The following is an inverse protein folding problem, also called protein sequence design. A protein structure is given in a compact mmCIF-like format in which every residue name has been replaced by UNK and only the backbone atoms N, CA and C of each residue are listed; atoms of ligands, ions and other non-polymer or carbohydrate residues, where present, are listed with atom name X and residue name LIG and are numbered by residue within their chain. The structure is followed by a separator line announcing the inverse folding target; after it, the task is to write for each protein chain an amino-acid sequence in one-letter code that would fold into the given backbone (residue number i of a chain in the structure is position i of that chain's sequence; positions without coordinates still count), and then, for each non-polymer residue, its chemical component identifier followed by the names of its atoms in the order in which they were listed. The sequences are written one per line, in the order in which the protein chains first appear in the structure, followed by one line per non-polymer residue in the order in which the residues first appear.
data_IF_788874108583
#
_entry.id   IF_788874108583
#
_cell.length_a   1.000
_cell.length_b   1.000
_cell.length_c   1.000
_cell.angle_alpha   90.00
_cell.angle_beta   90.00
_cell.angle_gamma   90.00
#
_symmetry.space_group_name_H-M   'P 1'
#
loop_
_entity.id
_entity.type
_entity.pdbx_description
1 polymer ?
#
# COMPACT_ATOMS: atom_id res chain seq x y z
N UNK A 1 -6.65 16.88 -22.33
CA UNK A 1 -5.46 16.64 -21.12
C UNK A 1 -5.67 17.51 -20.21
N UNK A 2 -5.65 17.98 -19.12
CA UNK A 2 -5.51 18.57 -18.02
C UNK A 2 -4.49 18.71 -17.13
N UNK A 3 -3.38 19.90 -17.41
CA UNK A 3 -2.06 19.65 -16.29
C UNK A 3 -2.25 19.97 -14.85
N UNK A 4 -1.72 19.43 -14.33
CA UNK A 4 -1.23 19.49 -12.19
C UNK A 4 -0.03 20.31 -11.94
N UNK A 5 0.11 21.60 -12.14
CA UNK A 5 1.24 21.72 -11.39
C UNK A 5 1.44 21.84 -9.97
N UNK A 6 2.84 21.48 -9.32
CA UNK A 6 2.69 20.99 -8.02
C UNK A 6 3.99 21.87 -7.48
N UNK A 7 3.83 22.46 -6.30
CA UNK A 7 5.40 22.90 -5.47
C UNK A 7 5.69 22.10 -4.66
N UNK A 8 6.82 21.73 -5.08
CA UNK A 8 7.63 21.08 -3.85
C UNK A 8 8.85 21.24 -3.96
N UNK A 9 9.67 20.90 -2.74
CA UNK A 9 10.82 21.37 -2.42
C UNK A 9 11.98 20.39 -3.79
N UNK A 10 13.06 20.61 -3.78
CA UNK A 10 13.99 20.21 -5.11
C UNK A 10 14.15 18.94 -4.14
N UNK A 11 14.74 18.63 -3.19
CA UNK A 11 15.61 17.38 -2.40
C UNK A 11 13.95 16.49 -2.48
N UNK A 12 12.48 16.65 -2.17
CA UNK A 12 11.89 16.11 -2.77
C UNK A 12 11.69 15.17 -3.58
N UNK A 13 11.61 16.17 -4.29
CA UNK A 13 11.16 15.95 -6.26
C UNK A 13 12.55 14.74 -6.94
N UNK A 14 13.63 14.85 -6.25
CA UNK A 14 15.21 14.59 -6.69
C UNK A 14 14.83 12.96 -5.95
N UNK A 15 14.74 13.11 -4.87
CA UNK A 15 14.60 11.29 -3.52
C UNK A 15 13.20 10.38 -4.18
N UNK A 16 11.92 11.39 -4.70
CA UNK A 16 10.85 10.50 -5.23
C UNK A 16 11.38 10.11 -7.05
N UNK A 17 11.93 10.92 -7.64
CA UNK A 17 12.26 10.67 -9.20
C UNK A 17 13.38 9.11 -9.05
N UNK A 18 14.18 9.21 -7.97
CA UNK A 18 14.94 8.06 -7.80
C UNK A 18 14.29 6.80 -7.37
N UNK A 19 13.63 6.87 -6.25
CA UNK A 19 12.63 5.87 -5.68
C UNK A 19 11.62 5.43 -7.26
N UNK A 20 11.18 6.09 -8.01
CA UNK A 20 10.05 5.38 -9.23
C UNK A 20 11.14 4.94 -10.17
N UNK A 21 12.37 5.49 -10.69
CA UNK A 21 13.24 4.69 -11.34
C UNK A 21 13.98 3.71 -11.19
N UNK A 22 13.44 3.40 -9.54
CA UNK A 22 14.22 1.71 -9.26
C UNK A 22 12.68 1.16 -9.86
N UNK A 23 11.85 1.32 -10.17
CA UNK A 23 10.59 0.49 -10.19
C UNK A 23 10.33 0.31 -12.09
N UNK A 24 11.18 1.24 -13.03
CA UNK A 24 10.54 1.71 -14.07
C UNK A 24 9.83 2.83 -14.46
N UNK A 25 9.36 3.39 -13.18
CA UNK A 25 8.52 4.64 -13.32
C UNK A 25 8.77 5.94 -13.08
N UNK A 26 8.33 7.14 -14.13
CA UNK A 26 8.80 8.49 -13.89
C UNK A 26 7.48 8.99 -13.08
N UNK A 27 7.82 10.44 -12.08
CA UNK A 27 7.22 11.16 -11.32
C UNK A 27 5.71 11.17 -12.03
N UNK A 28 5.44 11.48 -13.29
CA UNK A 28 4.33 11.72 -13.66
C UNK A 28 3.32 10.34 -13.87
N UNK A 29 3.52 9.41 -14.20
CA UNK A 29 3.24 7.76 -14.00
C UNK A 29 2.87 7.69 -12.06
N UNK A 30 3.71 7.95 -11.65
CA UNK A 30 3.49 7.61 -10.23
C UNK A 30 2.41 8.47 -9.75
N UNK A 31 2.27 9.95 -9.99
CA UNK A 31 1.17 10.85 -9.47
C UNK A 31 -0.25 10.44 -10.25
N UNK A 32 -0.48 10.04 -11.60
CA UNK A 32 -1.59 9.62 -12.19
C UNK A 32 -1.71 8.09 -10.87
N UNK A 33 -0.83 7.16 -10.89
CA UNK A 33 -1.18 6.19 -10.07
C UNK A 33 -1.64 6.43 -8.77
N UNK A 34 -0.77 7.21 -8.16
CA UNK A 34 -1.74 7.66 -6.88
C UNK A 34 -3.19 8.21 -7.18
N UNK A 35 -3.01 9.26 -7.83
CA UNK A 35 -4.64 9.99 -8.10
C UNK A 35 -5.71 8.78 -8.74
N UNK A 36 -5.50 7.67 -9.26
CA UNK A 36 -5.97 6.57 -9.60
C UNK A 36 -6.63 5.96 -8.64
N UNK A 37 -6.00 5.70 -7.81
CA UNK A 37 -6.05 4.73 -6.28
C UNK A 37 -6.90 5.91 -5.46
N UNK A 38 -6.65 6.97 -5.42
CA UNK A 38 -7.66 7.83 -4.64
C UNK A 38 -9.40 7.70 -4.93
N UNK A 39 -9.36 7.41 -6.27
CA UNK A 39 -10.89 7.55 -6.88
C UNK A 39 -11.10 5.80 -6.72
N UNK A 40 -10.21 4.79 -7.01
CA UNK A 40 -10.65 3.78 -6.66
C UNK A 40 -11.52 3.30 -5.48
N UNK A 41 -10.52 3.70 -4.03
CA UNK A 41 -11.12 3.47 -2.78
C UNK A 41 -11.75 4.55 -2.51
N UNK A 42 -12.11 5.30 -2.75
CA UNK A 42 -12.78 7.17 -2.61
C UNK A 42 -12.11 7.26 -1.16
N UNK A 43 -10.81 7.29 -1.15
CA UNK A 43 -9.92 7.53 0.04
C UNK A 43 -8.34 7.80 -0.25
N UNK A 44 -7.40 7.81 0.61
CA UNK A 44 -6.33 8.43 0.54
C UNK A 44 -5.95 6.72 0.46
N UNK A 45 -4.76 6.30 -0.68
CA UNK A 45 -4.40 5.37 -0.90
C UNK A 45 -2.88 4.56 -0.26
N UNK A 46 -2.39 5.42 0.96
CA UNK A 46 -2.12 5.07 2.27
C UNK A 46 -2.29 6.20 3.61
N UNK A 47 -1.96 5.01 4.35
CA UNK A 47 -2.42 5.40 6.10
C UNK A 47 -1.46 6.62 6.21
N UNK A 48 -2.02 8.10 6.56
CA UNK A 48 -1.10 9.23 6.79
C UNK A 48 -0.85 8.69 8.40
N UNK A 49 0.64 8.83 9.04
CA UNK A 49 0.85 8.15 9.53
C UNK A 49 2.09 8.83 10.29
N UNK A 50 2.72 9.37 11.50
CA UNK A 50 4.14 9.84 11.96
C UNK A 50 4.70 8.62 12.77
N UNK A 51 3.89 8.11 12.17
CA UNK A 51 5.02 6.37 13.23
C UNK A 51 6.37 6.32 12.03
N UNK A 52 7.19 6.05 12.63
CA UNK A 52 8.57 5.54 11.76
C UNK A 52 8.27 4.26 10.96
N UNK A 53 9.04 4.16 10.04
CA UNK A 53 9.08 2.94 8.85
C UNK A 53 9.62 1.79 10.22
N UNK A 54 10.15 1.73 11.07
CA UNK A 54 10.11 0.86 12.17
C UNK A 54 8.86 0.39 12.68
N UNK A 55 7.92 1.24 13.18
CA UNK A 55 6.59 1.09 13.79
C UNK A 55 5.85 0.51 13.15
N UNK A 56 5.85 1.24 11.40
CA UNK A 56 5.03 0.35 11.16
C UNK A 56 5.26 -0.96 10.60
N UNK A 57 6.71 -1.10 10.52
CA UNK A 57 6.90 -2.95 9.95
C UNK A 57 6.80 -3.95 11.27
N UNK A 58 6.89 -3.41 12.42
CA UNK A 58 6.46 -3.69 13.46
C UNK A 58 5.30 -4.29 13.65
N UNK A 59 3.98 -3.63 13.57
CA UNK A 59 2.94 -3.70 13.33
C UNK A 59 2.61 -4.67 12.46
N UNK A 60 3.36 -4.80 11.10
CA UNK A 60 2.74 -5.77 10.19
C UNK A 60 3.42 -7.32 10.76
N UNK A 61 5.05 -7.53 11.24
CA UNK A 61 5.34 -8.05 11.59
C UNK A 61 4.52 -8.96 13.03
N UNK A 62 3.89 -8.37 13.82
CA UNK A 62 3.11 -8.99 14.92
C UNK A 62 2.46 -9.40 14.12
N UNK A 63 1.29 -8.52 13.49
CA UNK A 63 -0.11 -9.82 12.48
C UNK A 63 -0.03 -10.77 12.06
N UNK A 64 1.41 -10.88 11.14
CA UNK A 64 2.09 -11.95 10.69
C UNK A 64 1.81 -13.10 11.65
N UNK A 65 2.94 -12.67 12.96
CA UNK A 65 3.32 -13.49 14.00
C UNK A 65 1.74 -13.93 14.61
N UNK A 66 0.70 -13.10 14.77
CA UNK A 66 -0.64 -13.78 15.41
C UNK A 66 -1.02 -14.30 14.25
N UNK A 67 -0.99 -14.17 13.17
CA UNK A 67 -1.64 -15.38 11.92
C UNK A 67 -1.04 -16.38 11.73
N UNK A 68 0.81 -16.51 12.20
CA UNK A 68 1.16 -17.44 11.87
C UNK A 68 0.82 -18.83 12.87
N UNK A 69 0.41 -17.87 14.62
CA UNK A 69 0.34 -18.70 16.12
C UNK A 69 -1.28 -19.13 15.81
N UNK A 70 -2.34 -18.29 15.59
CA UNK A 70 -3.47 -18.80 15.44
C UNK A 70 -4.41 -18.62 14.55
N UNK A 71 -3.47 -18.27 12.90
CA UNK A 71 -4.67 -18.48 12.24
C UNK A 71 -4.94 -19.64 11.91
N UNK A 72 -6.54 -19.74 11.59
CA UNK A 72 -7.07 -21.04 11.28
C UNK A 72 -6.26 -21.65 9.54
N UNK A 73 -6.00 -22.74 9.72
CA UNK A 73 -5.33 -23.43 8.54
C UNK A 73 -5.78 -24.50 7.94
N UNK A 74 -6.61 -24.47 6.37
CA UNK A 74 -7.09 -24.86 5.73
C UNK A 74 -6.86 -26.13 4.76
N UNK A 75 -7.18 -27.60 4.90
CA UNK A 75 -6.05 -28.71 4.16
C UNK A 75 -6.49 -28.24 2.62
N UNK A 76 -7.89 -27.50 2.30
CA UNK A 76 -7.58 -27.55 0.65
C UNK A 76 -8.58 -25.72 0.50
N UNK A 77 -8.39 -25.97 -0.43
CA UNK A 77 -9.38 -24.20 -0.86
C UNK A 77 -10.49 -24.32 -0.42
N UNK A 78 -11.25 -24.97 -1.01
CA UNK A 78 -12.37 -25.83 -0.65
C UNK A 78 -12.93 -25.18 0.76
N UNK A 79 -12.34 -26.21 1.67
CA UNK A 79 -12.79 -25.59 3.13
C UNK A 79 -12.30 -24.38 3.47
N UNK A 80 -11.27 -23.73 2.57
CA UNK A 80 -11.01 -22.12 3.27
C UNK A 80 -12.11 -21.31 2.50
N UNK A 81 -12.84 -21.45 0.86
CA UNK A 81 -13.84 -20.94 0.54
C UNK A 81 -15.02 -21.10 1.82
N UNK A 82 -15.49 -22.44 1.99
CA UNK A 82 -16.49 -22.54 2.65
C UNK A 82 -16.94 -21.73 4.40
N UNK A 83 -15.29 -21.75 4.76
CA UNK A 83 -15.55 -21.06 6.12
C UNK A 83 -15.64 -19.37 5.76
N UNK A 84 -15.01 -18.99 4.87
CA UNK A 84 -15.16 -17.60 4.03
C UNK A 84 -16.54 -17.05 3.89
N UNK A 85 -17.32 -17.88 3.26
CA UNK A 85 -19.24 -17.61 2.75
C UNK A 85 -19.75 -17.46 3.67
N UNK A 86 -19.00 -17.89 5.26
CA UNK A 86 -20.13 -17.69 6.65
C UNK A 86 -19.78 -16.29 7.13
N UNK A 87 -18.57 -15.62 6.81
CA UNK A 87 -18.01 -14.68 7.46
C UNK A 87 -18.32 -13.34 6.94
N UNK A 88 -19.47 -13.23 5.83
CA UNK A 88 -20.15 -12.47 4.98
C UNK A 88 -21.24 -12.66 5.00
#
# INVERSE_FOLDING_TARGET
MTTINIRIEEKTKKAASKALKGIGLDISSGVKLFLHQVVTEKGLPFTPTRRSQKEIRAKWDASVEEALRSGKRYRTAKELFKDLDKLI
#
